data_IF_003167599869
#
_entry.id   IF_003167599869
#
_cell.length_a   1.000
_cell.length_b   1.000
_cell.length_c   1.000
_cell.angle_alpha   90.00
_cell.angle_beta   90.00
_cell.angle_gamma   90.00
#
_symmetry.space_group_name_H-M   'P 1'
#
loop_
_entity.id
_entity.type
_entity.pdbx_description
1 polymer ?
#
# COMPACT_ATOMS: atom_id res chain seq x y z
N UNK A 1 28.71 11.38 6.34
CA UNK A 1 28.13 10.28 6.29
C UNK A 1 28.17 9.74 8.08
N UNK A 2 28.17 10.08 8.93
CA UNK A 2 27.80 9.60 10.13
C UNK A 2 27.10 9.99 10.60
N UNK A 3 25.60 10.20 9.63
CA UNK A 3 24.28 10.65 9.68
C UNK A 3 22.94 9.06 9.33
N UNK A 4 23.77 8.55 9.08
CA UNK A 4 23.17 7.23 8.18
C UNK A 4 24.27 6.07 9.01
N UNK A 5 24.42 5.90 10.43
CA UNK A 5 24.97 4.83 11.05
C UNK A 5 23.59 3.65 11.53
N UNK A 6 22.38 3.86 11.37
CA UNK A 6 21.40 3.01 12.02
C UNK A 6 21.78 1.67 10.80
N UNK A 7 19.72 1.10 10.87
CA UNK A 7 19.94 -0.24 10.40
C UNK A 7 20.00 -0.10 8.94
N UNK A 8 20.86 -1.06 8.38
CA UNK A 8 20.95 -1.94 6.52
C UNK A 8 19.35 -2.70 6.56
N UNK A 9 19.06 -2.06 5.36
CA UNK A 9 17.39 -2.94 4.38
C UNK A 9 18.14 -3.21 3.69
N UNK A 10 18.02 -4.66 3.11
CA UNK A 10 18.56 -5.26 2.23
C UNK A 10 20.00 -5.51 1.75
N UNK A 11 20.73 -5.46 2.82
CA UNK A 11 22.41 -5.13 2.63
C UNK A 11 22.22 -4.10 1.66
N UNK A 12 21.42 -2.75 1.75
CA UNK A 12 21.73 -1.87 0.34
C UNK A 12 21.52 -0.53 1.17
N UNK A 13 20.11 -0.21 1.67
CA UNK A 13 19.81 0.93 2.15
C UNK A 13 19.81 1.15 3.84
N UNK A 14 20.85 2.23 3.87
CA UNK A 14 21.33 2.75 5.59
C UNK A 14 20.27 3.79 5.89
N UNK A 15 20.00 3.34 6.98
CA UNK A 15 18.96 4.34 7.69
C UNK A 15 19.92 5.15 8.50
N UNK A 16 19.00 6.36 9.21
CA UNK A 16 19.66 7.37 9.93
C UNK A 16 19.30 6.60 11.32
N UNK A 17 20.52 6.62 12.69
CA UNK A 17 20.57 6.50 13.78
C UNK A 17 18.66 7.09 14.25
N UNK A 18 17.80 5.91 15.06
CA UNK A 18 16.56 6.75 15.44
C UNK A 18 16.89 7.72 16.12
N UNK A 19 16.02 8.97 15.96
CA UNK A 19 16.18 9.87 17.37
C UNK A 19 15.65 9.26 18.39
N UNK A 20 16.31 9.70 19.18
CA UNK A 20 15.84 9.39 20.86
C UNK A 20 15.12 9.06 21.54
N UNK A 21 13.86 9.66 20.98
CA UNK A 21 12.78 9.83 20.97
C UNK A 21 11.76 9.08 20.14
N UNK A 22 10.90 8.12 20.87
CA UNK A 22 10.13 6.74 19.98
C UNK A 22 8.94 7.18 19.14
N UNK A 23 9.10 7.31 18.18
CA UNK A 23 7.83 7.49 17.11
C UNK A 23 8.72 6.37 16.20
N UNK A 24 7.79 5.72 15.76
CA UNK A 24 7.88 4.77 14.30
C UNK A 24 7.67 5.37 13.45
N UNK A 25 9.16 6.68 12.63
CA UNK A 25 8.32 7.49 11.29
C UNK A 25 7.89 5.98 10.40
N UNK A 26 6.20 5.78 9.86
CA UNK A 26 6.81 4.92 8.24
C UNK A 26 7.09 5.56 7.26
N UNK A 27 7.99 7.14 7.80
CA UNK A 27 8.66 7.49 6.59
C UNK A 27 9.94 8.00 6.78
N UNK A 28 11.20 7.63 6.18
CA UNK A 28 12.35 8.15 6.57
C UNK A 28 13.16 8.15 5.72
N UNK A 29 13.96 9.08 5.65
CA UNK A 29 15.09 8.54 4.55
C UNK A 29 16.24 7.88 4.89
N UNK A 30 17.07 7.58 3.73
CA UNK A 30 17.73 6.70 3.59
C UNK A 30 19.18 6.61 3.02
N UNK A 31 20.37 5.98 3.01
CA UNK A 31 21.34 6.30 1.61
C UNK A 31 21.31 5.07 1.15
N UNK A 32 21.26 4.71 -0.03
CA UNK A 32 21.30 4.07 -1.34
C UNK A 32 23.14 4.06 -1.27
N UNK A 33 23.60 2.52 -0.65
CA UNK A 33 24.95 2.41 -0.91
C UNK A 33 25.19 1.91 -2.53
N UNK A 34 24.46 1.83 -3.58
CA UNK A 34 24.55 1.21 -4.74
C UNK A 34 24.96 2.66 -5.59
N UNK A 35 24.04 3.59 -5.38
CA UNK A 35 24.00 4.71 -6.37
C UNK A 35 24.59 5.68 -5.42
N UNK A 36 24.59 5.85 -4.32
CA UNK A 36 25.54 6.36 -3.31
C UNK A 36 24.02 8.10 -3.04
N UNK A 37 22.98 7.74 -3.05
CA UNK A 37 22.24 8.86 -3.30
C UNK A 37 21.02 8.68 -2.21
N UNK A 38 20.48 9.73 -1.37
CA UNK A 38 19.61 9.93 -0.14
C UNK A 38 18.42 9.62 -1.21
N UNK A 39 17.19 8.40 -0.84
CA UNK A 39 16.32 8.12 -1.10
C UNK A 39 14.95 8.05 -0.03
N UNK A 40 13.65 8.25 -0.34
CA UNK A 40 13.10 8.11 1.05
C UNK A 40 12.75 6.32 0.87
N UNK A 41 12.11 5.98 2.05
CA UNK A 41 11.87 4.01 2.38
C UNK A 41 10.68 4.63 3.16
N UNK A 42 9.50 3.81 3.00
CA UNK A 42 8.13 4.02 3.62
C UNK A 42 8.25 2.44 4.25
N UNK A 43 7.47 2.82 5.37
CA UNK A 43 8.00 0.85 6.02
C UNK A 43 6.01 0.92 6.23
N UNK A 44 5.37 -0.26 5.73
CA UNK A 44 4.24 -0.70 5.87
C UNK A 44 4.26 -2.10 6.35
N UNK A 45 3.18 -2.05 7.90
CA UNK A 45 3.79 -3.28 8.66
C UNK A 45 2.85 -4.05 8.20
N UNK A 46 3.36 -5.24 8.53
CA UNK A 46 3.27 -6.61 8.02
C UNK A 46 1.58 -6.87 9.01
N UNK A 47 0.77 -7.42 8.45
CA UNK A 47 -0.63 -7.87 9.99
C UNK A 47 -0.14 -9.22 10.24
N UNK A 48 0.01 -8.71 11.69
CA UNK A 48 0.16 -9.92 12.63
C UNK A 48 -1.17 -11.33 12.43
N UNK A 49 -0.68 -12.30 12.29
CA UNK A 49 -1.42 -13.70 12.51
C UNK A 49 -1.61 -14.14 13.85
N UNK A 50 -2.81 -14.03 14.17
CA UNK A 50 -2.97 -14.47 15.74
C UNK A 50 -3.85 -16.21 15.08
N UNK A 51 -2.95 -17.23 15.82
CA UNK A 51 -3.13 -18.24 15.43
C UNK A 51 -4.01 -18.65 16.47
N UNK A 52 -5.57 -18.47 16.77
CA UNK A 52 -6.45 -19.67 17.80
C UNK A 52 -6.53 -20.70 17.39
N UNK A 53 -5.78 -21.40 18.57
CA UNK A 53 -5.96 -23.04 18.65
C UNK A 53 -7.85 -23.32 18.56
N UNK A 54 -8.62 -23.25 17.86
CA UNK A 54 -9.50 -23.89 17.63
C UNK A 54 -9.38 -25.45 18.42
N UNK A 55 -9.76 -25.33 19.85
CA UNK A 55 -9.80 -26.56 20.87
C UNK A 55 -11.13 -26.96 20.36
N UNK A 56 -10.95 -28.46 19.31
CA UNK A 56 -12.16 -29.21 18.97
C UNK A 56 -12.36 -29.31 20.13
N UNK A 57 -14.66 -29.59 20.16
CA UNK A 57 -15.11 -30.05 21.20
C UNK A 57 -15.04 -31.22 21.28
N UNK A 58 -14.09 -32.31 20.78
CA UNK A 58 -14.00 -33.51 20.78
C UNK A 58 -13.27 -33.86 21.66
N UNK A 59 -12.30 -33.38 22.20
CA UNK A 59 -11.57 -33.42 23.78
C UNK A 59 -12.33 -33.16 24.92
N UNK A 60 -13.27 -33.03 25.08
CA UNK A 60 -13.90 -32.51 26.53
C UNK A 60 -13.92 -33.57 27.31
N UNK A 61 -13.97 -34.51 28.31
CA UNK A 61 -14.72 -35.15 28.60
C UNK A 61 -16.01 -35.23 29.28
N UNK A 62 -17.13 -36.29 29.14
CA UNK A 62 -17.89 -36.66 29.04
C UNK A 62 -18.52 -35.96 30.91
N UNK A 63 -19.17 -34.57 31.32
CA UNK A 63 -19.53 -34.13 32.46
C UNK A 63 -19.40 -32.39 32.23
N UNK A 64 -18.53 -32.00 31.40
CA UNK A 64 -18.52 -30.33 31.59
C UNK A 64 -19.28 -29.70 30.91
N UNK A 65 -20.34 -28.96 31.74
CA UNK A 65 -21.35 -28.17 31.73
C UNK A 65 -20.83 -26.69 31.71
N UNK A 66 -20.49 -25.73 31.02
CA UNK A 66 -20.16 -24.17 30.87
C UNK A 66 -20.18 -23.32 31.89
N UNK A 67 -20.49 -24.17 33.34
CA UNK A 67 -20.50 -22.82 34.18
C UNK A 67 -19.95 -22.81 35.50
N UNK A 68 -18.19 -22.75 35.50
CA UNK A 68 -17.27 -22.44 36.36
C UNK A 68 -16.60 -21.15 35.89
N UNK A 69 -16.86 -19.85 36.26
CA UNK A 69 -16.41 -19.15 36.11
C UNK A 69 -15.15 -18.63 37.23
N UNK A 70 -14.29 -19.87 36.67
CA UNK A 70 -12.71 -19.51 37.69
C UNK A 70 -11.82 -19.61 36.88
N UNK A 71 -11.58 -18.38 36.41
CA UNK A 71 -9.43 -18.27 36.08
C UNK A 71 -9.19 -18.94 35.73
N UNK A 72 -9.57 -19.55 33.84
CA UNK A 72 -8.78 -19.75 32.77
C UNK A 72 -8.01 -18.83 32.31
N UNK A 73 -6.52 -18.74 33.07
CA UNK A 73 -5.60 -18.39 32.02
C UNK A 73 -5.84 -18.42 30.51
N UNK A 74 -6.05 -17.13 29.41
CA UNK A 74 -6.18 -17.44 28.10
C UNK A 74 -4.98 -17.86 27.70
N UNK A 75 -5.02 -19.10 26.66
CA UNK A 75 -4.32 -19.72 25.61
C UNK A 75 -3.96 -18.21 25.05
N UNK A 76 -2.17 -18.60 25.46
CA UNK A 76 -1.13 -17.31 24.97
C UNK A 76 -1.20 -17.60 23.55
N UNK A 77 -2.65 -16.65 22.89
CA UNK A 77 -2.66 -16.67 21.28
C UNK A 77 -1.06 -16.01 20.75
N UNK A 78 -0.14 -17.49 19.91
CA UNK A 78 1.11 -16.69 19.51
C UNK A 78 0.83 -16.09 18.41
N UNK A 79 1.20 -14.77 18.76
CA UNK A 79 0.78 -13.56 17.78
C UNK A 79 2.34 -13.83 16.89
N UNK A 80 2.23 -14.15 15.66
CA UNK A 80 3.10 -14.26 14.60
C UNK A 80 3.15 -13.63 13.41
N UNK A 81 3.93 -12.16 13.08
CA UNK A 81 4.43 -11.43 12.25
C UNK A 81 4.03 -12.80 10.54
N UNK A 82 3.71 -11.77 9.62
CA UNK A 82 3.18 -12.97 8.54
C UNK A 82 4.75 -12.80 7.65
N UNK A 83 4.90 -14.33 7.56
CA UNK A 83 6.61 -14.27 6.48
C UNK A 83 6.58 -14.03 5.14
N UNK A 84 7.76 -13.25 4.51
CA UNK A 84 7.49 -12.88 3.11
C UNK A 84 7.06 -13.67 1.84
N UNK A 85 7.17 -15.20 2.84
CA UNK A 85 6.60 -15.90 1.65
C UNK A 85 5.38 -16.27 1.57
N UNK A 86 4.95 -15.56 3.06
CA UNK A 86 3.17 -15.81 2.49
C UNK A 86 2.52 -15.15 1.07
N UNK A 87 1.42 -16.29 0.69
CA UNK A 87 0.78 -15.11 -0.38
C UNK A 87 -0.35 -13.98 0.13
N UNK A 88 -0.29 -13.34 1.05
CA UNK A 88 -0.98 -12.49 0.70
C UNK A 88 0.76 -11.35 0.83
N UNK A 89 1.33 -11.69 1.13
CA UNK A 89 2.61 -10.34 1.53
C UNK A 89 3.11 -10.69 0.27
N UNK A 90 3.15 -11.74 -0.51
CA UNK A 90 3.97 -11.82 -2.07
C UNK A 90 2.68 -11.21 -2.91
N UNK A 91 1.77 -11.31 -3.12
CA UNK A 91 0.63 -10.23 -3.61
C UNK A 91 0.67 -8.24 -3.31
N UNK A 92 0.70 -8.37 -2.00
CA UNK A 92 0.46 -6.90 -2.09
C UNK A 92 2.20 -6.05 -2.03
N UNK A 93 3.33 -7.01 -2.45
CA UNK A 93 4.63 -6.72 -3.05
C UNK A 93 4.45 -6.85 -4.43
N UNK A 94 3.77 -7.82 -5.39
CA UNK A 94 3.54 -7.80 -6.70
C UNK A 94 2.98 -6.45 -7.13
N UNK A 95 1.92 -6.27 -5.94
CA UNK A 95 1.02 -5.07 -6.50
C UNK A 95 2.13 -3.43 -6.02
N UNK A 96 2.61 -3.54 -5.73
CA UNK A 96 3.39 -2.27 -5.29
C UNK A 96 4.54 -2.37 -6.52
N UNK A 97 5.11 -3.38 -7.15
CA UNK A 97 5.75 -3.36 -7.55
C UNK A 97 5.26 -3.40 -9.20
N UNK A 98 4.25 -3.76 -9.49
CA UNK A 98 3.16 -3.10 -10.76
C UNK A 98 2.78 -1.55 -10.45
N UNK A 99 2.97 -1.20 -9.59
CA UNK A 99 2.41 0.27 -9.11
C UNK A 99 3.60 0.90 -9.69
N UNK A 100 4.79 0.64 -9.10
CA UNK A 100 5.90 1.24 -9.50
C UNK A 100 6.81 0.95 -11.08
N UNK A 101 5.85 0.49 -11.95
CA UNK A 101 6.36 0.42 -12.98
C UNK A 101 5.68 1.63 -13.81
N UNK A 102 5.09 1.91 -13.37
CA UNK A 102 4.04 3.46 -14.35
C UNK A 102 5.24 4.54 -14.78
N UNK A 103 5.05 4.67 -15.74
CA UNK A 103 5.98 5.54 -16.82
C UNK A 103 6.57 7.00 -15.38
N UNK A 104 8.05 7.21 -15.69
CA UNK A 104 8.05 8.39 -14.65
C UNK A 104 7.39 9.64 -15.32
N UNK A 105 7.06 10.30 -14.29
CA UNK A 105 5.90 11.43 -14.68
C UNK A 105 6.30 12.74 -13.26
N UNK A 106 6.79 13.94 -14.14
CA UNK A 106 7.03 14.78 -12.78
C UNK A 106 6.02 14.93 -11.69
N UNK A 107 4.67 14.65 -11.81
CA UNK A 107 3.80 15.04 -10.83
C UNK A 107 3.79 13.75 -10.32
N UNK A 108 4.48 12.28 -9.87
CA UNK A 108 4.25 11.42 -9.41
C UNK A 108 5.84 11.20 -9.00
N UNK A 109 5.44 10.32 -7.06
CA UNK A 109 6.63 9.78 -6.89
C UNK A 109 7.67 8.41 -8.08
N UNK A 110 8.60 8.72 -7.80
CA UNK A 110 9.12 7.41 -8.75
C UNK A 110 9.75 6.30 -7.66
N UNK A 111 8.97 5.17 -7.79
CA UNK A 111 9.75 4.03 -6.65
C UNK A 111 10.81 3.19 -7.65
N UNK A 112 11.92 2.65 -6.98
CA UNK A 112 13.32 2.58 -7.02
C UNK A 112 13.20 0.67 -6.59
N UNK A 113 12.32 0.93 -5.88
CA UNK A 113 12.46 -0.98 -5.23
C UNK A 113 11.30 -1.11 -4.41
N UNK A 114 10.64 -2.23 -4.31
CA UNK A 114 9.74 -3.00 -3.16
C UNK A 114 10.35 -3.99 -2.42
N UNK A 115 10.34 -4.47 -1.66
CA UNK A 115 10.83 -5.80 -0.71
C UNK A 115 10.06 -6.11 0.67
N UNK A 116 10.07 -7.29 1.84
CA UNK A 116 9.58 -7.63 2.50
C UNK A 116 11.00 -8.49 3.48
N UNK A 117 11.19 -7.67 4.48
CA UNK A 117 12.29 -7.69 5.21
C UNK A 117 11.80 -7.66 6.79
N UNK A 118 12.09 -8.27 8.03
CA UNK A 118 11.85 -7.82 9.29
C UNK A 118 10.36 -7.61 9.69
N UNK A 119 8.62 -8.35 9.26
CA UNK A 119 8.03 -8.37 9.52
C UNK A 119 7.14 -6.85 9.13
N UNK A 120 7.67 -6.36 8.22
CA UNK A 120 7.43 -5.31 6.76
C UNK A 120 7.73 -4.97 5.59
N UNK A 121 6.39 -4.64 5.01
CA UNK A 121 7.06 -4.43 3.29
C UNK A 121 7.66 -3.16 3.40
N UNK A 122 8.63 -2.85 2.34
CA UNK A 122 9.50 -1.52 2.82
C UNK A 122 9.13 -1.43 0.74
N UNK A 123 9.61 0.50 0.91
CA UNK A 123 8.98 0.74 -0.51
C UNK A 123 9.66 2.19 -0.33
N UNK A 124 10.71 2.17 -1.25
CA UNK A 124 11.80 2.93 -1.66
C UNK A 124 11.52 3.70 -2.89
N UNK A 125 11.86 5.30 -2.77
CA UNK A 125 11.52 6.07 -3.35
C UNK A 125 12.43 6.97 -3.87
N UNK A 126 12.37 7.78 -4.46
CA UNK A 126 12.89 8.86 -4.61
C UNK A 126 12.91 10.01 -3.60
N UNK A 127 14.19 10.41 -3.28
CA UNK A 127 13.89 11.19 -1.96
C UNK A 127 13.86 13.11 -3.01
N UNK A 128 12.96 13.77 -2.56
CA UNK A 128 12.48 14.99 -3.18
C UNK A 128 12.63 16.09 -1.98
N UNK A 129 13.27 17.43 -2.48
CA UNK A 129 13.31 18.49 -1.51
C UNK A 129 11.98 18.95 -1.76
N UNK A 130 10.71 18.54 -0.81
CA UNK A 130 9.02 18.69 -0.60
C UNK A 130 8.79 19.14 1.18
N UNK A 131 7.69 19.09 0.67
CA UNK A 131 6.94 19.41 2.00
C UNK A 131 5.64 18.71 1.74
N UNK A 132 5.03 18.09 2.72
CA UNK A 132 3.28 17.52 2.68
C UNK A 132 2.50 19.05 2.54
N UNK A 133 1.40 18.68 1.59
CA UNK A 133 0.74 19.84 1.93
C UNK A 133 -0.32 20.02 2.86
N UNK A 134 -0.33 18.73 4.24
CA UNK A 134 -0.70 18.95 5.05
C UNK A 134 0.25 19.77 6.23
N UNK A 135 1.60 19.79 6.08
CA UNK A 135 2.34 20.58 6.85
C UNK A 135 2.54 22.19 6.30
N UNK A 136 1.98 22.45 4.82
CA UNK A 136 2.06 23.90 4.56
C UNK A 136 0.26 24.20 5.08
N UNK A 137 -0.46 23.66 4.83
CA UNK A 137 -1.56 24.48 5.56
C UNK A 137 -1.46 24.51 6.95
N UNK A 138 -0.81 23.65 7.92
CA UNK A 138 -0.33 24.06 8.97
C UNK A 138 -0.29 25.14 9.81
N UNK A 139 0.53 25.84 8.58
CA UNK A 139 1.37 27.42 8.64
C UNK A 139 -0.05 28.37 8.39
N UNK A 140 -0.30 28.28 7.35
CA UNK A 140 -1.38 29.38 6.33
C UNK A 140 -2.36 28.61 6.04
N UNK A 141 -3.27 29.17 5.69
CA UNK A 141 -4.05 28.98 4.49
C UNK A 141 -3.52 28.74 3.03
N UNK A 142 -3.81 28.35 1.75
CA UNK A 142 -4.12 28.62 0.35
C UNK A 142 -4.27 29.64 0.06
N UNK A 143 -3.66 30.30 -0.74
CA UNK A 143 -4.32 31.28 -1.52
C UNK A 143 -5.69 30.91 -3.23
N UNK A 144 -6.43 31.17 -2.85
CA UNK A 144 -7.38 30.55 -3.82
C UNK A 144 -6.75 30.27 -5.40
N UNK A 145 -5.93 31.31 -5.11
CA UNK A 145 -4.59 30.82 -7.02
C UNK A 145 -3.71 29.35 -6.87
N UNK A 146 -3.49 29.52 -5.67
CA UNK A 146 -2.50 28.74 -5.14
C UNK A 146 -3.25 27.37 -4.82
N UNK A 147 -4.18 27.44 -4.58
CA UNK A 147 -4.94 26.10 -4.37
C UNK A 147 -5.52 25.70 -6.01
N UNK A 148 -5.89 26.13 -6.49
CA UNK A 148 -6.10 25.83 -7.66
C UNK A 148 -5.09 25.27 -8.48
N UNK A 149 -4.04 26.03 -8.52
CA UNK A 149 -2.57 24.99 -8.84
C UNK A 149 -2.14 23.82 -8.56
N UNK A 150 -2.60 23.50 -7.10
CA UNK A 150 -2.34 22.87 -6.55
C UNK A 150 -3.26 21.57 -7.08
N UNK A 151 -4.65 21.92 -7.48
CA UNK A 151 -5.28 20.78 -7.48
C UNK A 151 -5.05 20.86 -9.19
N UNK A 152 -4.69 21.22 -9.91
CA UNK A 152 -4.33 21.15 -11.15
C UNK A 152 -3.18 20.14 -11.49
N UNK A 153 -2.19 20.22 -11.02
CA UNK A 153 -0.64 19.51 -10.72
C UNK A 153 -1.77 17.98 -10.01
N UNK A 154 -2.59 17.92 -9.60
CA UNK A 154 -2.95 16.49 -8.99
C UNK A 154 -3.75 16.12 -9.63
N UNK A 155 -4.55 17.01 -10.52
CA UNK A 155 -4.95 16.18 -11.57
C UNK A 155 -4.35 15.90 -12.80
N UNK A 156 -3.56 16.45 -12.79
CA UNK A 156 -2.43 16.11 -14.23
C UNK A 156 -1.67 14.84 -13.97
N UNK A 157 -0.89 14.12 -12.13
CA UNK A 157 -0.59 13.42 -12.39
C UNK A 157 -1.70 11.87 -12.10
N UNK A 158 -2.95 12.41 -11.56
CA UNK A 158 -4.27 11.24 -11.97
C UNK A 158 -4.40 10.91 -13.71
N UNK A 159 -4.29 11.79 -14.63
CA UNK A 159 -5.08 11.54 -15.86
C UNK A 159 -3.60 10.52 -15.94
N UNK A 160 -2.35 10.69 -15.57
CA UNK A 160 -1.34 9.50 -15.99
C UNK A 160 -2.13 8.24 -15.26
N UNK A 161 -2.13 8.54 -14.13
CA UNK A 161 -2.47 7.42 -13.32
C UNK A 161 -3.80 5.90 -14.76
N UNK A 162 -4.85 7.32 -14.30
CA UNK A 162 -5.86 6.66 -15.02
C UNK A 162 -5.90 6.31 -16.86
N UNK A 163 -4.90 6.86 -17.28
CA UNK A 163 -4.49 6.22 -18.65
C UNK A 163 -3.80 5.06 -19.04
N UNK A 164 -3.07 4.82 -17.53
CA UNK A 164 -2.81 3.40 -17.04
C UNK A 164 -3.55 2.12 -16.54
N UNK A 165 -5.11 3.19 -16.01
CA UNK A 165 -5.84 1.96 -14.96
C UNK A 165 -5.84 1.83 -14.32
N UNK A 166 -4.65 2.95 -13.14
CA UNK A 166 -4.64 2.95 -12.07
C UNK A 166 -5.72 4.16 -11.58
N UNK A 167 -6.26 4.01 -10.25
CA UNK A 167 -6.58 4.58 -9.07
C UNK A 167 -6.47 4.70 -7.80
N UNK A 168 -5.85 6.22 -7.22
CA UNK A 168 -4.96 6.49 -6.50
C UNK A 168 -5.40 5.97 -5.33
N UNK A 169 -7.03 6.19 -5.20
CA UNK A 169 -7.28 5.64 -3.92
C UNK A 169 -7.46 6.53 -2.58
N UNK A 170 -6.25 6.73 -2.30
CA UNK A 170 -5.56 7.59 -1.20
C UNK A 170 -4.83 8.77 -1.61
N UNK A 171 -5.61 9.66 -1.90
CA UNK A 171 -5.55 11.29 -1.78
C UNK A 171 -5.72 11.96 -1.09
N UNK A 172 -4.70 12.33 -0.14
CA UNK A 172 -4.90 13.22 1.26
C UNK A 172 -3.72 14.33 1.26
N UNK A 173 -4.12 15.30 1.97
CA UNK A 173 -3.07 16.15 2.68
C UNK A 173 -1.46 15.93 3.04
N UNK A 174 -1.65 14.85 3.33
CA UNK A 174 -0.05 14.26 3.42
C UNK A 174 0.34 13.02 2.24
N UNK A 175 -0.20 12.80 1.25
CA UNK A 175 -0.21 12.40 -0.06
C UNK A 175 0.45 13.38 -1.24
N UNK A 176 0.14 14.56 -1.05
CA UNK A 176 0.46 15.41 -2.10
C UNK A 176 1.35 16.71 -1.51
N UNK A 177 2.29 16.37 -2.04
CA UNK A 177 3.57 16.72 -1.57
C UNK A 177 3.79 18.52 -2.81
N UNK A 178 4.32 19.55 -1.91
CA UNK A 178 4.58 20.34 -2.31
C UNK A 178 6.19 20.83 -2.09
N UNK A 179 7.08 20.94 -3.77
CA UNK A 179 8.33 20.72 -3.78
C UNK A 179 8.66 22.37 -3.54
N UNK A 180 10.14 22.26 -3.20
CA UNK A 180 10.97 23.49 -3.41
C UNK A 180 10.60 24.58 -4.34
N UNK A 181 10.32 24.11 -5.24
CA UNK A 181 10.37 24.63 -6.95
C UNK A 181 9.27 24.85 -7.38
N UNK A 182 8.01 24.87 -6.54
CA UNK A 182 6.58 25.18 -6.40
C UNK A 182 6.25 23.84 -7.39
N UNK A 183 6.43 22.90 -8.13
CA UNK A 183 5.73 21.72 -8.35
C UNK A 183 5.02 20.85 -7.42
N UNK A 184 4.12 20.51 -7.77
CA UNK A 184 2.92 19.48 -6.64
C UNK A 184 3.06 17.98 -7.35
N UNK A 185 3.82 17.49 -5.95
CA UNK A 185 3.25 15.65 -6.78
C UNK A 185 2.62 14.76 -5.64
N UNK A 186 2.03 13.83 -6.27
CA UNK A 186 1.19 13.08 -5.68
C UNK A 186 1.83 11.38 -5.20
N UNK A 187 2.12 10.99 -4.37
CA UNK A 187 2.76 10.26 -3.56
C UNK A 187 1.74 8.80 -3.56
N UNK A 188 2.47 7.92 -2.82
CA UNK A 188 2.40 6.95 -1.97
C UNK A 188 1.07 5.62 -2.69
N UNK A 189 0.69 5.48 -4.14
CA UNK A 189 -0.08 4.89 -5.14
C UNK A 189 0.51 3.67 -4.96
N UNK A 190 1.83 3.38 -4.32
CA UNK A 190 2.43 1.88 -4.29
C UNK A 190 2.29 0.98 -2.68
N UNK A 191 2.23 2.17 -1.84
CA UNK A 191 1.92 1.66 -0.66
C UNK A 191 0.62 1.54 -0.46
N UNK A 192 -0.53 2.39 -1.21
CA UNK A 192 -2.02 1.81 -1.21
C UNK A 192 -1.98 0.88 -1.97
N UNK A 193 -1.61 0.29 -3.18
CA UNK A 193 -1.43 -0.92 -3.52
C UNK A 193 -0.95 -2.12 -2.57
N UNK A 194 0.01 -1.71 -2.10
CA UNK A 194 0.50 -2.81 -0.54
C UNK A 194 -0.68 -3.23 0.03
N UNK A 195 -1.07 -2.05 0.28
CA UNK A 195 -1.92 -1.96 1.52
C UNK A 195 -3.28 -2.66 1.50
N UNK A 196 -4.02 -2.37 0.28
CA UNK A 196 -4.88 -2.96 -0.57
C UNK A 196 -4.96 -4.61 -0.36
N UNK A 197 -3.78 -4.50 -1.58
CA UNK A 197 -3.35 -6.58 -1.25
C UNK A 197 -3.36 -6.99 -0.40
N UNK A 198 -2.93 -6.43 1.02
CA UNK A 198 -2.83 -6.71 2.48
C UNK A 198 -4.37 -7.22 2.98
N UNK A 199 -5.15 -6.25 2.76
CA UNK A 199 -6.33 -6.30 2.96
C UNK A 199 -7.47 -7.34 2.19
N UNK A 200 -6.42 -7.95 0.99
CA UNK A 200 -7.58 -9.15 -0.10
C UNK A 200 -8.03 -7.76 -1.18
N UNK A 201 -7.91 -7.16 -0.89
CA UNK A 201 -8.21 -6.63 -2.38
C UNK A 201 -7.19 -6.68 -3.64
N UNK A 202 -7.53 -6.75 -4.96
CA UNK A 202 -6.90 -6.54 -6.05
C UNK A 202 -6.72 -5.13 -6.96
N UNK A 203 -6.05 -4.24 -5.96
CA UNK A 203 -5.35 -3.02 -6.61
C UNK A 203 -4.86 -2.58 -8.37
N UNK A 204 -4.14 -4.43 -8.69
CA UNK A 204 -3.93 -4.09 -10.10
C UNK A 204 -4.95 -4.33 -11.00
N UNK A 205 -4.58 -2.94 -11.90
CA UNK A 205 -5.39 -3.06 -13.05
C UNK A 205 -5.61 -4.15 -13.75
N UNK A 206 -6.55 -4.96 -14.76
CA UNK A 206 -6.65 -5.57 -15.71
C UNK A 206 -5.14 -5.33 -16.88
N UNK A 207 -4.22 -6.55 -17.24
CA UNK A 207 -3.72 -5.82 -18.55
C UNK A 207 -4.67 -6.04 -19.70
N UNK A 208 -4.82 -5.39 -20.17
CA UNK A 208 -5.43 -5.38 -21.84
C UNK A 208 -4.74 -6.32 -22.70
N UNK A 209 -4.98 -7.40 -22.40
CA UNK A 209 -4.05 -8.65 -23.33
C UNK A 209 -4.74 -10.36 -22.95
N UNK A 210 -5.44 -10.51 -22.17
CA UNK A 210 -5.68 -11.54 -20.99
C UNK A 210 -7.26 -11.87 -21.88
N UNK A 211 -7.50 -11.53 -22.47
CA UNK A 211 -9.13 -12.15 -23.69
C UNK A 211 -9.32 -12.79 -23.69
N UNK A 212 -9.36 -13.72 -22.44
CA UNK A 212 -8.76 -15.71 -22.96
C UNK A 212 -10.49 -15.92 -23.76
N UNK A 213 -10.26 -16.50 -24.81
CA UNK A 213 -11.09 -17.69 -25.32
C UNK A 213 -11.81 -18.39 -24.74
N UNK A 214 -12.92 -18.31 -24.31
CA UNK A 214 -13.60 -19.06 -23.25
C UNK A 214 -15.57 -18.86 -23.11
N UNK A 215 -15.49 -19.44 -24.12
CA UNK A 215 -17.00 -20.23 -23.66
C UNK A 215 -18.23 -19.32 -24.08
N UNK A 216 -18.89 -19.15 -25.64
CA UNK A 216 -19.71 -18.67 -26.47
C UNK A 216 -20.79 -20.08 -25.52
N UNK A 217 -21.92 -20.03 -24.75
CA UNK A 217 -23.09 -20.83 -23.61
C UNK A 217 -23.98 -20.16 -24.43
N UNK A 218 -24.93 -20.79 -25.73
CA UNK A 218 -25.79 -20.50 -26.27
C UNK A 218 -26.93 -20.25 -25.18
N UNK A 219 -27.71 -19.18 -24.69
CA UNK A 219 -29.60 -19.16 -24.60
C UNK A 219 -30.47 -19.14 -25.58
N UNK A 220 -30.93 -20.23 -26.47
CA UNK A 220 -31.62 -20.37 -27.05
C UNK A 220 -32.96 -19.21 -27.23
N UNK A 221 -33.19 -19.07 -27.92
CA UNK A 221 -34.21 -17.86 -27.91
C UNK A 221 -35.55 -19.00 -28.41
N UNK A 222 -36.43 -18.99 -27.45
CA UNK A 222 -37.65 -19.68 -27.90
C UNK A 222 -38.79 -18.91 -27.35
N UNK A 223 -39.64 -18.97 -29.04
CA UNK A 223 -41.21 -18.74 -28.82
C UNK A 223 -41.53 -17.36 -29.14
N UNK A 224 -41.45 -17.15 -30.47
CA UNK A 224 -42.73 -15.90 -30.55
C UNK A 224 -44.24 -15.96 -30.64
N UNK A 225 -45.05 -15.17 -30.19
CA UNK A 225 -46.40 -15.09 -30.66
C UNK A 225 -46.72 -14.13 -31.30
N UNK A 226 -47.79 -14.07 -32.71
CA UNK A 226 -47.90 -13.20 -33.25
C UNK A 226 -49.35 -13.49 -32.79
N UNK A 227 -50.04 -11.97 -32.78
CA UNK A 227 -51.48 -11.80 -32.95
C UNK A 227 -51.57 -10.08 -33.26
N UNK A 228 -51.97 -9.92 -34.68
CA UNK A 228 -53.27 -10.19 -35.33
C UNK A 228 -54.25 -9.18 -35.15
N UNK A 229 -54.04 -8.52 -36.05
CA UNK A 229 -55.16 -7.64 -37.02
C UNK A 229 -56.14 -7.54 -35.86
N UNK A 230 -56.44 -5.76 -35.67
CA UNK A 230 -57.73 -5.48 -36.06
C UNK A 230 -57.78 -3.80 -36.02
#
# INVERSE_FOLDING_TARGET
MDDYAGRVLADRYRLPLPPSDEYEHTETRAFDTYSGQEVFVRQVPLPEVVEAEVLDAEGLPEGFTARDRGARRPPTARTATRRPSDPVVRRAVEAAQAAARIPDHPRLDQVFDVFAEGGSLWIVSESVAARSLAAVLAEQPLSPYRAAEVASDVLMALRVLHAHGWVHRNITARTVLVCDDGRVMLTGLAVGAAEEALCGYDPVPPQEGEGGEGGGSGVAAAGGRRVGEA
#
